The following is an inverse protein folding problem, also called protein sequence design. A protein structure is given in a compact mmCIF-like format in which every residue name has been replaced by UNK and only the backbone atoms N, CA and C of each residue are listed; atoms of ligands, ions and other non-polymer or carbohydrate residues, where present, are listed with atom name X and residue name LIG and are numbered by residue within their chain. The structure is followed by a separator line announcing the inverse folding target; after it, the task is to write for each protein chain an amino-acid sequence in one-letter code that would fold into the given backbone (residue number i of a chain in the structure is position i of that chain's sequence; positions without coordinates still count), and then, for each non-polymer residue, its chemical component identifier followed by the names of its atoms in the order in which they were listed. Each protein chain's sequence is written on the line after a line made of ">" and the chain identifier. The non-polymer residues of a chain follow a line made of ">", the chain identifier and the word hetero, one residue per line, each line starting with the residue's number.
data_IF_850504841321
#
_entry.id   IF_850504841321
#
_cell.length_a   1.000
_cell.length_b   1.000
_cell.length_c   1.000
_cell.angle_alpha   90.00
_cell.angle_beta   90.00
_cell.angle_gamma   90.00
#
_symmetry.space_group_name_H-M   'P 1'
#
loop_
_entity.id
_entity.type
_entity.pdbx_description
1 polymer ?
#
# COMPACT_ATOMS: atom_id res chain seq x y z
N UNK A 1 -10.87 21.35 15.20
CA UNK A 1 -9.97 20.17 14.90
C UNK A 1 -8.88 19.82 13.89
N UNK A 2 -7.95 19.24 14.37
CA UNK A 2 -6.46 19.45 13.60
C UNK A 2 -6.98 17.92 12.39
N UNK A 3 -6.40 18.39 11.65
CA UNK A 3 -6.45 17.35 10.46
C UNK A 3 -5.80 16.28 10.77
N UNK A 4 -6.65 14.99 10.92
CA UNK A 4 -5.91 13.63 11.24
C UNK A 4 -4.32 13.61 9.81
N UNK A 5 -3.41 12.74 10.58
CA UNK A 5 -2.03 12.63 9.91
C UNK A 5 -1.93 11.50 8.80
N UNK A 6 -1.50 11.93 7.23
CA UNK A 6 -1.64 10.41 6.30
C UNK A 6 -0.05 10.03 6.44
N UNK A 7 -0.10 8.45 6.46
CA UNK A 7 1.07 7.86 6.47
C UNK A 7 1.16 7.25 5.38
N UNK A 8 2.00 7.47 4.66
CA UNK A 8 2.64 6.47 3.47
C UNK A 8 3.22 5.63 3.37
N UNK A 9 2.75 4.18 3.27
CA UNK A 9 3.53 3.08 3.00
C UNK A 9 3.74 2.81 1.47
N UNK A 10 5.17 2.52 1.34
CA UNK A 10 4.88 2.34 -0.14
C UNK A 10 5.46 0.89 -0.57
N UNK A 11 5.45 0.22 -1.54
CA UNK A 11 5.57 -1.46 -1.65
C UNK A 11 6.96 -1.64 -1.01
N UNK A 12 7.22 -3.08 -2.17
CA UNK A 12 8.53 -3.87 -1.42
C UNK A 12 10.19 -3.34 -1.69
N UNK A 13 9.46 -2.12 -3.27
CA UNK A 13 11.04 -1.77 -3.33
C UNK A 13 11.36 -0.62 -2.13
N UNK A 14 10.52 -0.11 -0.78
CA UNK A 14 10.76 0.13 0.63
C UNK A 14 11.44 1.39 0.38
N UNK A 15 11.31 2.42 -1.13
CA UNK A 15 11.89 3.68 -0.51
C UNK A 15 10.19 4.68 -0.25
N UNK A 16 11.23 5.73 0.75
CA UNK A 16 10.29 6.78 1.78
C UNK A 16 9.86 7.69 0.12
N UNK A 17 10.66 7.83 -1.32
CA UNK A 17 10.59 8.93 -2.02
C UNK A 17 9.82 8.46 -3.11
N UNK A 18 8.61 7.13 -2.30
CA UNK A 18 7.85 6.44 -3.61
C UNK A 18 6.46 7.73 -3.72
N UNK A 19 5.97 7.66 -2.89
CA UNK A 19 4.62 8.54 -2.16
C UNK A 19 5.37 10.10 -2.45
N UNK A 20 6.28 10.38 -2.99
CA UNK A 20 6.55 12.27 -2.65
C UNK A 20 5.73 12.81 -3.90
N UNK A 21 6.10 12.55 -5.07
CA UNK A 21 5.27 12.95 -6.26
C UNK A 21 3.57 13.37 -5.92
N UNK A 22 2.89 12.19 -5.04
CA UNK A 22 1.34 12.33 -4.99
C UNK A 22 1.61 13.45 -3.56
N UNK A 23 2.22 13.23 -2.58
CA UNK A 23 2.59 14.19 -1.64
C UNK A 23 2.65 15.60 -1.34
N UNK A 24 3.42 15.72 -2.66
CA UNK A 24 3.42 17.32 -3.01
C UNK A 24 2.71 17.82 -3.44
N UNK A 25 1.62 16.82 -4.50
CA UNK A 25 0.41 17.37 -5.11
C UNK A 25 -0.67 17.36 -4.04
N UNK A 26 -0.92 17.36 -2.98
CA UNK A 26 -1.90 17.27 -2.07
C UNK A 26 -1.56 18.30 -0.97
N UNK A 27 -2.38 19.16 -0.70
CA UNK A 27 -2.24 20.01 0.02
C UNK A 27 -1.46 20.28 1.31
N UNK A 28 -0.55 21.59 1.09
CA UNK A 28 0.64 21.79 2.28
C UNK A 28 0.35 21.42 3.75
N UNK A 29 -1.12 22.22 4.13
CA UNK A 29 -1.11 21.89 5.13
C UNK A 29 -1.71 20.83 5.98
N UNK A 30 -1.69 19.27 4.91
CA UNK A 30 -1.90 18.03 5.38
C UNK A 30 -1.18 17.30 6.00
N UNK A 31 -1.02 17.29 7.60
CA UNK A 31 0.65 16.80 8.02
C UNK A 31 0.53 15.07 7.41
N UNK A 32 1.75 14.43 6.93
CA UNK A 32 2.41 13.67 5.93
C UNK A 32 3.68 12.78 6.88
N UNK A 33 3.24 11.91 6.52
CA UNK A 33 4.64 11.21 7.00
C UNK A 33 4.79 9.81 6.12
N UNK A 34 6.11 9.91 5.64
CA UNK A 34 6.47 8.96 4.49
C UNK A 34 7.38 7.68 5.14
N UNK A 35 6.86 6.43 5.39
CA UNK A 35 7.65 5.36 5.54
C UNK A 35 8.88 4.63 4.41
N UNK A 36 9.95 4.04 5.22
CA UNK A 36 10.65 3.25 4.20
C UNK A 36 10.89 2.29 5.04
N UNK A 37 10.86 1.06 4.60
CA UNK A 37 11.43 -0.38 4.90
C UNK A 37 13.07 -0.82 4.99
N UNK A 38 13.58 -0.85 6.20
CA UNK A 38 14.95 -1.25 6.51
C UNK A 38 14.80 -2.34 5.53
N UNK A 39 16.03 -2.49 4.93
CA UNK A 39 16.44 -4.05 4.38
C UNK A 39 15.59 -3.84 2.82
N UNK A 40 14.47 -3.51 2.56
CA UNK A 40 14.05 -3.55 1.37
C UNK A 40 14.79 -2.88 0.21
N UNK A 41 14.51 -2.65 -1.00
CA UNK A 41 14.89 -2.29 -2.26
C UNK A 41 16.01 -2.34 -1.92
N UNK A 42 16.41 -0.88 -1.97
CA UNK A 42 17.96 -0.12 -1.37
C UNK A 42 18.08 0.17 0.04
N UNK A 43 16.98 0.18 0.83
CA UNK A 43 17.13 0.86 1.85
C UNK A 43 18.75 0.11 2.67
N UNK A 44 19.05 0.69 3.86
CA UNK A 44 19.97 0.20 4.68
C UNK A 44 19.11 -1.29 5.53
N UNK A 45 19.98 -2.06 5.81
CA UNK A 45 19.55 -3.63 6.69
C UNK A 45 19.22 -2.87 8.02
N UNK A 46 18.21 -2.98 8.98
CA UNK A 46 18.01 -3.71 10.59
C UNK A 46 17.99 -4.87 10.83
N UNK A 47 18.47 -5.29 11.86
CA UNK A 47 18.51 -6.83 12.49
C UNK A 47 17.01 -7.29 12.64
N UNK A 48 16.58 -6.05 13.03
CA UNK A 48 15.26 -6.09 13.92
C UNK A 48 14.17 -6.40 12.71
N UNK A 49 14.49 -5.99 11.56
CA UNK A 49 13.41 -5.96 10.75
C UNK A 49 13.17 -7.39 9.75
N UNK A 50 12.66 -8.89 10.08
CA UNK A 50 12.31 -9.70 9.42
C UNK A 50 11.04 -10.37 8.84
N UNK A 51 10.33 -9.33 8.58
CA UNK A 51 9.13 -9.74 8.67
C UNK A 51 7.59 -8.14 7.70
N UNK A 52 6.69 -9.02 7.34
CA UNK A 52 5.90 -8.06 7.14
C UNK A 52 5.28 -7.52 8.69
N UNK A 53 5.47 -8.14 9.94
CA UNK A 53 4.88 -7.81 11.23
C UNK A 53 5.70 -6.96 11.58
N UNK A 54 7.27 -7.23 11.24
CA UNK A 54 8.18 -6.36 11.62
C UNK A 54 7.76 -4.70 11.12
N UNK A 55 7.39 -4.54 10.12
CA UNK A 55 7.18 -3.47 9.57
C UNK A 55 5.68 -3.03 9.65
N UNK A 56 4.72 -3.82 9.87
CA UNK A 56 3.25 -3.01 10.60
C UNK A 56 3.60 -2.52 12.35
N UNK A 57 4.44 -3.39 12.80
CA UNK A 57 4.90 -2.73 13.98
C UNK A 57 5.71 -1.15 14.05
N UNK A 58 6.63 -1.52 12.75
CA UNK A 58 6.94 0.09 12.42
C UNK A 58 6.12 1.09 12.35
N UNK A 59 5.04 0.89 11.67
CA UNK A 59 3.46 2.09 11.94
C UNK A 59 2.72 2.26 12.52
N UNK A 60 2.80 1.26 13.66
CA UNK A 60 1.83 1.14 14.37
C UNK A 60 2.44 1.73 15.60
N UNK A 61 3.57 1.76 15.64
CA UNK A 61 4.03 2.98 16.94
C UNK A 61 4.00 4.11 16.78
N UNK A 62 3.67 4.35 15.52
CA UNK A 62 3.80 5.85 15.20
C UNK A 62 2.30 6.34 15.18
N UNK A 63 0.97 5.09 15.21
CA UNK A 63 -0.54 5.33 15.37
C UNK A 63 -0.46 5.90 16.88
N UNK A 64 -0.82 7.16 17.69
CA UNK A 64 -1.28 6.82 19.18
C UNK A 64 -3.05 7.59 18.81
N UNK A 65 -3.10 7.99 17.70
CA UNK A 65 -4.46 8.85 16.90
C UNK A 65 -5.64 8.57 15.73
N UNK A 66 -6.49 8.32 15.56
CA UNK A 66 -6.77 7.93 13.96
C UNK A 66 -6.24 8.92 13.13
N UNK A 67 -5.72 7.88 12.11
CA UNK A 67 -4.88 8.29 10.57
C UNK A 67 -5.19 7.85 9.82
N UNK A 68 -5.10 8.64 8.68
CA UNK A 68 -5.27 8.04 7.14
C UNK A 68 -4.28 7.12 6.31
N UNK A 69 -4.62 6.23 6.10
CA UNK A 69 -3.45 4.94 5.71
C UNK A 69 -3.62 4.99 3.81
N UNK A 70 -1.88 5.61 2.94
CA UNK A 70 -2.23 5.45 1.95
C UNK A 70 -1.04 4.28 1.25
N UNK A 71 -1.36 3.57 0.89
CA UNK A 71 -0.47 2.43 0.74
C UNK A 71 -0.49 1.61 -0.83
N UNK A 72 1.16 1.28 -0.99
CA UNK A 72 1.28 0.71 -2.32
C UNK A 72 1.82 -0.67 -2.35
N UNK A 73 1.37 -1.82 -3.01
CA UNK A 73 1.59 -2.86 -3.70
C UNK A 73 1.51 -3.72 -1.57
N UNK A 74 2.93 -4.03 -2.08
CA UNK A 74 3.23 -4.91 -0.13
C UNK A 74 2.51 -3.74 0.86
N UNK A 75 2.73 -2.63 0.63
CA UNK A 75 2.74 -1.85 1.81
C UNK A 75 1.09 -1.59 1.99
N UNK A 76 0.01 -2.14 1.48
CA UNK A 76 -1.10 -1.61 1.42
C UNK A 76 -2.12 -3.63 1.85
N UNK A 77 -0.72 -4.43 1.89
CA UNK A 77 -1.29 -4.95 2.80
C UNK A 77 -0.80 -5.22 4.36
N UNK A 78 0.46 -4.72 4.67
CA UNK A 78 0.50 -3.84 6.31
C UNK A 78 -0.70 -2.74 6.67
N UNK A 79 -1.08 -2.37 5.62
CA UNK A 79 -2.34 -1.30 5.93
C UNK A 79 -3.71 -2.06 5.86
N UNK A 80 -3.99 -2.89 5.32
CA UNK A 80 -5.16 -3.99 5.51
C UNK A 80 -5.03 -4.61 6.86
N UNK A 81 -4.03 -5.28 7.16
CA UNK A 81 -3.82 -6.18 8.47
C UNK A 81 -3.84 -4.78 9.70
N UNK A 82 -3.33 -3.46 9.24
CA UNK A 82 -3.54 -2.67 10.52
C UNK A 82 -5.27 -2.42 10.81
N UNK A 83 -6.02 -2.28 9.51
CA UNK A 83 -7.56 -1.55 9.10
C UNK A 83 -8.20 -2.46 9.66
N UNK A 84 -8.06 -4.14 10.44
CA UNK A 84 -8.32 -5.30 10.78
C UNK A 84 -8.07 -4.94 12.25
N UNK A 85 -6.72 -4.89 12.50
CA UNK A 85 -6.31 -5.45 13.94
C UNK A 85 -6.35 -3.78 14.52
N UNK A 86 -6.93 -3.08 14.39
CA UNK A 86 -6.35 -1.59 14.84
C UNK A 86 -8.06 -0.54 13.82
N UNK A 87 -9.13 -1.04 13.74
CA UNK A 87 -10.35 -0.24 12.81
C UNK A 87 -10.29 0.93 13.35
N UNK A 88 -9.87 1.26 14.81
CA UNK A 88 -10.16 2.55 16.06
C UNK A 88 -9.36 3.53 15.23
N UNK A 89 -7.85 3.21 14.83
CA UNK A 89 -6.94 4.12 14.31
C UNK A 89 -7.00 3.91 12.91
N UNK A 90 -7.49 3.60 12.53
CA UNK A 90 -7.76 3.70 10.85
C UNK A 90 -9.30 4.77 10.08
N UNK A 91 -9.02 6.09 9.86
CA UNK A 91 -9.81 7.14 9.69
C UNK A 91 -10.33 6.63 8.25
N UNK A 92 -9.38 6.54 7.02
CA UNK A 92 -9.78 6.13 5.55
C UNK A 92 -8.84 5.31 5.29
N UNK A 93 -8.86 4.60 4.16
CA UNK A 93 -7.85 4.03 3.81
C UNK A 93 -7.94 3.99 1.91
N UNK A 94 -6.48 3.89 1.72
CA UNK A 94 -5.85 4.17 0.13
C UNK A 94 -5.23 2.91 -0.03
N UNK A 95 -5.69 1.77 -0.87
CA UNK A 95 -4.90 0.91 -1.37
C UNK A 95 -4.93 0.94 -2.91
N UNK A 96 -3.43 1.30 -3.26
CA UNK A 96 -2.87 1.35 -4.53
C UNK A 96 -2.29 0.23 -5.10
N UNK A 97 -2.63 -0.52 -6.20
CA UNK A 97 -2.45 -1.91 -6.79
C UNK A 97 -1.78 -2.97 -5.46
N UNK A 98 -2.36 -3.46 -4.96
CA UNK A 98 -1.94 -4.37 -3.76
C UNK A 98 -2.53 -5.39 -3.84
N UNK A 99 -1.94 -6.67 -3.32
CA UNK A 99 -3.07 -7.93 -3.25
C UNK A 99 -4.15 -7.95 -2.04
N UNK A 100 -4.04 -6.94 -1.22
CA UNK A 100 -4.78 -6.54 0.05
C UNK A 100 -4.84 -7.88 0.98
N UNK A 101 -3.63 -8.77 0.50
CA UNK A 101 -3.79 -10.11 1.12
C UNK A 101 -4.56 -11.31 0.19
N UNK A 102 -5.39 -11.23 -0.51
CA UNK A 102 -5.91 -12.03 -1.69
C UNK A 102 -4.69 -12.90 -2.63
N UNK A 103 -5.40 -13.96 -2.89
CA UNK A 103 -4.58 -14.44 -3.87
C UNK A 103 -4.64 -14.34 -5.07
N UNK A 104 -3.80 -13.92 -5.68
CA UNK A 104 -3.35 -12.93 -7.11
C UNK A 104 -3.36 -14.23 -8.25
N UNK A 105 -2.49 -14.92 -7.85
CA UNK A 105 -2.67 -15.96 -8.79
C UNK A 105 -3.62 -16.40 -9.53
N UNK A 106 -4.67 -16.86 -8.83
CA UNK A 106 -5.85 -16.90 -9.70
C UNK A 106 -6.43 -16.13 -10.88
N UNK A 107 -6.32 -14.86 -9.89
CA UNK A 107 -6.65 -13.60 -11.07
C UNK A 107 -5.55 -13.07 -11.91
N UNK A 108 -4.87 -13.73 -12.27
CA UNK A 108 -3.72 -13.85 -13.49
C UNK A 108 -2.68 -12.54 -12.64
N UNK A 109 -2.23 -12.11 -12.01
CA UNK A 109 -0.99 -11.89 -11.95
C UNK A 109 0.05 -12.32 -11.92
N UNK A 110 1.57 -11.56 -12.20
CA UNK A 110 2.76 -12.32 -12.38
C UNK A 110 3.10 -12.15 -11.05
N UNK A 111 4.37 -13.26 -11.53
CA UNK A 111 5.52 -12.94 -10.00
C UNK A 111 6.40 -12.12 -10.40
N UNK A 112 6.30 -11.26 -9.58
CA UNK A 112 7.55 -10.08 -9.60
C UNK A 112 8.45 -10.69 -8.69
N UNK A 113 8.92 -11.71 -8.09
CA UNK A 113 9.91 -12.30 -7.40
C UNK A 113 11.06 -12.28 -7.81
N UNK A 114 11.30 -12.73 -9.32
CA UNK A 114 12.48 -12.56 -10.37
C UNK A 114 13.07 -11.46 -10.38
N UNK A 115 11.94 -10.63 -10.51
CA UNK A 115 12.67 -9.67 -11.14
C UNK A 115 13.07 -8.33 -9.95
N UNK A 116 12.16 -8.81 -8.96
CA UNK A 116 12.97 -7.87 -7.83
C UNK A 116 14.21 -8.31 -7.18
N UNK A 117 14.97 -9.44 -7.26
CA UNK A 117 16.01 -9.94 -7.11
C UNK A 117 16.87 -9.27 -7.24
N UNK A 118 16.73 -9.48 -9.00
CA UNK A 118 17.52 -9.04 -9.75
C UNK A 118 17.94 -7.40 -9.53
N UNK A 119 16.33 -6.37 -9.52
CA UNK A 119 17.17 -5.38 -8.78
C UNK A 119 17.29 -4.82 -8.14
N UNK A 120 17.23 -5.93 -6.70
CA UNK A 120 17.89 -5.49 -5.65
C UNK A 120 18.95 -6.57 -4.86
N UNK A 121 19.54 -6.74 -5.72
CA UNK A 121 20.06 -8.27 -5.24
C UNK A 121 20.66 -8.03 -3.59
N UNK A 122 20.62 -6.87 -3.14
CA UNK A 122 20.73 -6.39 -1.35
C UNK A 122 20.13 -6.63 -0.36
N UNK A 123 18.70 -6.71 -1.25
CA UNK A 123 17.80 -7.09 -0.35
C UNK A 123 17.73 -7.96 0.70
N UNK A 124 16.75 -7.47 1.43
CA UNK A 124 16.49 -8.91 2.40
C UNK A 124 15.57 -9.87 1.96
N UNK A 125 16.09 -11.11 2.23
CA UNK A 125 15.57 -12.35 1.14
C UNK A 125 13.97 -12.56 1.30
N UNK A 126 13.77 -12.83 2.77
CA UNK A 126 12.67 -12.52 3.61
C UNK A 126 11.14 -12.25 2.92
N UNK A 127 11.32 -11.47 1.97
CA UNK A 127 10.69 -10.97 1.25
C UNK A 127 10.17 -11.53 -0.22
N UNK A 128 11.16 -12.35 -0.85
CA UNK A 128 11.14 -12.99 -1.81
C UNK A 128 10.67 -14.08 -1.06
N UNK A 129 11.29 -14.88 -0.23
CA UNK A 129 11.35 -16.15 0.22
C UNK A 129 9.81 -16.33 0.97
N UNK A 130 9.16 -15.33 1.42
CA UNK A 130 8.33 -15.57 2.36
C UNK A 130 7.04 -16.41 1.56
N UNK A 131 6.31 -17.44 2.66
CA UNK A 131 5.59 -18.51 2.43
C UNK A 131 4.14 -17.36 2.01
N UNK A 132 3.09 -18.05 1.10
CA UNK A 132 2.32 -16.99 0.70
C UNK A 132 1.35 -17.20 2.14
N UNK A 133 0.95 -15.31 2.39
CA UNK A 133 0.10 -15.15 3.59
C UNK A 133 -1.11 -15.52 3.18
N UNK A 134 -1.87 -16.27 4.16
CA UNK A 134 -3.12 -16.12 4.48
C UNK A 134 -3.78 -15.23 4.06
N UNK A 135 -5.02 -15.91 3.25
CA UNK A 135 -5.77 -14.53 2.72
C UNK A 135 -6.19 -13.65 3.78
N UNK A 136 -6.66 -12.16 3.90
CA UNK A 136 -7.21 -11.30 5.21
C UNK A 136 -8.56 -11.42 4.84
N UNK A 137 -9.27 -11.49 5.88
CA UNK A 137 -10.57 -11.35 6.10
C UNK A 137 -11.58 -9.79 5.99
N UNK A 138 -10.87 -9.35 4.46
CA UNK A 138 -10.85 -7.77 3.87
C UNK A 138 -12.34 -7.30 4.53
N UNK A 139 -13.29 -8.57 4.14
CA UNK A 139 -14.86 -7.94 4.42
C UNK A 139 -15.11 -7.01 5.83
N UNK A 140 -14.14 -7.17 6.97
CA UNK A 140 -14.00 -7.30 8.22
C UNK A 140 -13.59 -5.61 8.51
N UNK A 141 -13.16 -5.17 7.12
CA UNK A 141 -12.46 -3.57 7.01
C UNK A 141 -13.73 -2.48 7.03
N UNK A 142 -13.81 -1.63 8.44
CA UNK A 142 -15.02 -0.79 8.40
C UNK A 142 -14.51 0.48 7.91
N UNK A 143 -12.58 0.88 8.03
CA UNK A 143 -12.33 2.24 7.16
C UNK A 143 -13.60 2.28 5.82
N UNK A 144 -13.99 3.76 5.43
CA UNK A 144 -13.96 3.87 4.36
C UNK A 144 -12.58 3.18 3.03
N UNK A 145 -13.05 2.94 2.15
CA UNK A 145 -11.65 2.59 1.34
C UNK A 145 -11.49 3.15 0.04
N UNK A 146 -10.45 3.84 -0.90
CA UNK A 146 -9.95 3.97 -1.93
C UNK A 146 -9.05 2.69 -2.77
N UNK A 147 -9.43 2.19 -3.85
CA UNK A 147 -9.06 1.34 -4.61
C UNK A 147 -8.51 2.03 -5.74
N UNK A 148 -7.25 2.11 -5.93
CA UNK A 148 -6.77 3.00 -7.22
C UNK A 148 -6.14 1.98 -8.06
N UNK A 149 -6.39 1.40 -9.15
CA UNK A 149 -5.44 0.62 -10.34
C UNK A 149 -4.94 1.09 -11.44
N UNK A 150 -3.83 0.38 -11.83
CA UNK A 150 -3.54 0.91 -13.03
C UNK A 150 -3.96 -0.39 -14.52
N UNK A 151 -4.19 -0.07 -15.59
CA UNK A 151 -5.11 -0.89 -16.80
C UNK A 151 -4.34 -1.34 -17.13
N UNK A 152 -2.79 -1.74 -17.01
CA UNK A 152 -1.10 -2.06 -17.38
C UNK A 152 -0.45 -3.03 -16.41
N UNK A 153 -0.99 -2.74 -15.25
CA UNK A 153 -0.36 -3.67 -14.33
C UNK A 153 -0.59 -5.24 -14.17
N UNK A 154 0.86 -5.75 -14.81
CA UNK A 154 0.92 -7.21 -15.13
C UNK A 154 1.13 -8.02 -13.10
N UNK A 155 1.39 -7.04 -12.47
CA UNK A 155 1.44 -7.41 -11.30
C UNK A 155 1.03 -7.59 -9.95
N UNK A 156 -0.13 -6.79 -10.40
CA UNK A 156 -1.54 -6.57 -9.45
C UNK A 156 -2.43 -6.16 -10.61
N UNK A 157 -3.15 -7.36 -11.16
CA UNK A 157 -4.25 -6.81 -13.09
C UNK A 157 -5.13 -6.25 -12.14
N UNK A 158 -6.11 -5.22 -12.81
CA UNK A 158 -7.26 -4.88 -12.53
C UNK A 158 -8.07 -6.04 -11.95
N UNK A 159 -8.20 -7.37 -12.14
CA UNK A 159 -9.16 -8.11 -11.46
C UNK A 159 -8.87 -8.45 -9.81
N UNK A 160 -7.68 -8.09 -9.70
CA UNK A 160 -7.30 -7.96 -7.91
C UNK A 160 -8.50 -6.97 -7.32
N UNK A 161 -7.80 -5.84 -8.09
CA UNK A 161 -8.85 -4.75 -7.78
C UNK A 161 -10.49 -4.48 -7.50
N UNK A 162 -10.75 -5.50 -8.69
CA UNK A 162 -12.51 -5.45 -8.98
C UNK A 162 -12.35 -6.74 -7.80
N UNK A 163 -11.97 -7.53 -7.47
CA UNK A 163 -12.04 -8.83 -6.33
C UNK A 163 -11.94 -8.06 -4.91
N UNK A 164 -10.89 -7.24 -4.76
CA UNK A 164 -10.99 -6.30 -3.60
C UNK A 164 -12.53 -5.65 -3.74
N UNK A 165 -12.87 -4.58 -4.47
CA UNK A 165 -13.76 -3.95 -4.68
C UNK A 165 -15.34 -4.67 -4.25
N UNK A 166 -15.36 -6.16 -4.78
CA UNK A 166 -16.39 -6.59 -4.61
C UNK A 166 -16.59 -7.50 -2.62
N UNK A 167 -15.14 -7.40 -2.22
CA UNK A 167 -15.23 -7.82 -0.67
C UNK A 167 -15.72 -7.00 0.49
N UNK A 168 -14.55 -5.55 -0.24
CA UNK A 168 -14.92 -4.15 0.97
C UNK A 168 -15.82 -3.56 1.02
N UNK A 169 -16.71 -3.86 2.02
CA UNK A 169 -17.68 -3.15 2.44
C UNK A 169 -18.42 -1.76 2.02
N UNK A 170 -16.83 -0.71 2.21
CA UNK A 170 -16.79 0.67 1.92
C UNK A 170 -15.70 0.88 0.92
N UNK A 171 -16.21 0.69 -0.29
CA UNK A 171 -14.46 0.66 -1.15
C UNK A 171 -15.65 0.92 -2.75
N UNK A 172 -14.49 1.70 -2.95
CA UNK A 172 -14.48 2.64 -4.37
C UNK A 172 -13.18 2.18 -5.28
N UNK A 173 -13.48 1.94 -6.38
CA UNK A 173 -12.38 1.59 -7.31
C UNK A 173 -12.36 2.77 -8.38
N UNK A 174 -11.08 2.98 -8.29
CA UNK A 174 -10.76 4.27 -9.50
C UNK A 174 -9.56 2.71 -10.40
N UNK A 175 -10.11 3.38 -11.75
CA UNK A 175 -9.39 2.47 -13.05
C UNK A 175 -8.07 3.84 -13.66
N UNK A 176 -7.31 3.72 -13.59
CA UNK A 176 -6.44 4.71 -14.23
C UNK A 176 -5.64 4.29 -15.52
N UNK A 177 -6.18 4.70 -16.57
CA UNK A 177 -5.74 4.37 -18.21
C UNK A 177 -4.17 4.40 -18.07
N UNK A 178 -3.71 3.58 -18.95
CA UNK A 178 -2.33 3.18 -18.60
C UNK A 178 -1.23 3.61 -17.85
N UNK A 179 -2.10 3.50 -16.49
CA UNK A 179 -1.13 2.93 -15.34
C UNK A 179 -0.74 1.51 -15.06
N UNK A 180 0.55 1.39 -14.65
CA UNK A 180 1.55 -0.05 -14.28
C UNK A 180 1.39 -0.29 -12.87
N UNK A 181 2.37 -0.62 -12.57
CA UNK A 181 2.53 -1.25 -11.38
C UNK A 181 2.79 0.34 -10.28
N UNK A 182 3.40 1.00 -10.92
CA UNK A 182 4.14 2.61 -10.07
C UNK A 182 2.78 3.51 -10.64
N UNK A 183 1.75 3.10 -11.15
CA UNK A 183 0.59 3.92 -11.08
C UNK A 183 0.89 5.17 -10.32
N UNK A 184 1.04 5.14 -9.05
CA UNK A 184 1.07 6.19 -7.91
C UNK A 184 1.83 7.20 -8.49
N UNK A 185 3.34 7.40 -8.78
CA UNK A 185 4.49 7.65 -9.11
C UNK A 185 4.60 8.52 -10.92
N UNK A 186 4.23 7.22 -11.64
CA UNK A 186 3.74 7.77 -12.82
C UNK A 186 2.28 8.76 -13.61
N UNK A 187 1.44 8.80 -12.53
CA UNK A 187 0.10 9.53 -12.58
C UNK A 187 -0.16 10.29 -11.28
N UNK A 188 1.07 10.50 -11.22
CA UNK A 188 0.83 11.60 -9.65
C UNK A 188 0.01 12.32 -9.12
N UNK A 189 -0.61 13.43 -10.41
CA UNK A 189 -1.90 14.22 -10.51
C UNK A 189 -2.83 13.86 -10.63
N UNK A 190 -3.02 12.51 -10.68
CA UNK A 190 -4.19 12.32 -11.15
C UNK A 190 -4.81 11.54 -10.04
N UNK A 191 -3.82 10.29 -9.14
CA UNK A 191 -3.71 10.11 -8.24
C UNK A 191 -3.81 10.85 -6.71
N UNK A 192 -3.26 12.15 -6.69
CA UNK A 192 -3.51 12.85 -5.61
C UNK A 192 -4.87 13.43 -6.03
N UNK A 193 -5.51 14.18 -6.86
CA UNK A 193 -6.55 14.06 -6.80
C UNK A 193 -7.67 13.14 -6.38
N UNK A 194 -7.27 11.90 -6.49
CA UNK A 194 -8.17 10.88 -6.04
C UNK A 194 -8.50 10.66 -4.93
N UNK A 195 -7.28 10.33 -4.45
CA UNK A 195 -6.75 10.56 -2.27
C UNK A 195 -7.32 11.94 -2.16
N UNK A 196 -7.21 12.88 -2.65
CA UNK A 196 -7.66 14.68 -2.10
C UNK A 196 -9.29 14.48 -1.62
N UNK A 197 -10.06 13.91 -2.95
CA UNK A 197 -11.11 13.76 -2.84
C UNK A 197 -11.52 13.26 -1.83
N UNK A 198 -10.94 11.89 -1.53
CA UNK A 198 -11.58 10.60 -0.57
C UNK A 198 -11.31 10.78 0.66
N UNK A 199 -9.95 11.66 0.90
CA UNK A 199 -9.57 11.74 2.21
C UNK A 199 -10.66 13.16 3.04
N UNK A 200 -11.32 14.13 1.97
CA UNK A 200 -11.29 15.33 2.76
C UNK A 200 -12.93 15.55 3.76
#
# INVERSE_FOLDING_TARGET
>A
MTRPRILFLPGAGGSPQFWKPVAEALPATWPKEHFGWPGLGAQPHDPAIRSLDSLKQLVTAKMHEPVDLVAQSMGGVIAARIALERPELVRRLVLCVTSGGVDMASLGASDWRADYRRSFPKAAPWITDASPTPPLAVENITAPTLLIWGDKDPVSPVAVGRHLAERLPQARLEIVPGGDHDVASTHADLVARLIAKHLA
#
